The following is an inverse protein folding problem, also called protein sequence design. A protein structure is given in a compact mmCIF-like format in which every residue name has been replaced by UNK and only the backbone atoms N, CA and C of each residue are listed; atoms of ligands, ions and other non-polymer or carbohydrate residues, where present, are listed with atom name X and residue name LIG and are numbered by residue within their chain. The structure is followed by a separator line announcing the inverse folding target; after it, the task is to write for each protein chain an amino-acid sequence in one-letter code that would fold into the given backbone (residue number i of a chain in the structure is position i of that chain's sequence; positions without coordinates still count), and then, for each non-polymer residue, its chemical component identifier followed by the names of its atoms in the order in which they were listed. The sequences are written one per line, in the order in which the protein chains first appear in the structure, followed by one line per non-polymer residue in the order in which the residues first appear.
data_IF_661647613495
#
_entry.id   IF_661647613495
#
_cell.length_a   1.000
_cell.length_b   1.000
_cell.length_c   1.000
_cell.angle_alpha   90.00
_cell.angle_beta   90.00
_cell.angle_gamma   90.00
#
_symmetry.space_group_name_H-M   'P 1'
#
loop_
_entity.id
_entity.type
_entity.pdbx_description
1 polymer ?
#
# COMPACT_ATOMS: atom_id res chain seq x y z
N UNK A 1 -13.36 -5.34 0.70
CA UNK A 1 -12.94 -7.23 0.93
C UNK A 1 -12.69 -7.43 2.11
N UNK A 2 -13.34 -9.14 3.22
CA UNK A 2 -12.87 -8.91 4.46
C UNK A 2 -11.30 -9.27 4.49
N UNK A 3 -10.54 -8.37 5.26
CA UNK A 3 -9.28 -9.03 5.32
C UNK A 3 -8.63 -9.99 5.41
N UNK A 4 -8.37 -11.17 5.22
CA UNK A 4 -8.01 -12.27 5.57
C UNK A 4 -6.58 -12.42 5.97
N UNK A 5 -6.86 -13.15 7.28
CA UNK A 5 -5.18 -13.41 8.40
C UNK A 5 -4.40 -14.76 7.23
N UNK A 6 -3.99 -14.15 6.93
CA UNK A 6 -2.64 -15.18 6.40
C UNK A 6 -1.64 -15.95 6.93
N UNK A 7 -1.36 -15.61 8.33
CA UNK A 7 -0.51 -15.77 9.26
C UNK A 7 -0.72 -15.36 10.19
N UNK A 8 -0.26 -15.45 11.20
CA UNK A 8 -0.97 -15.14 12.83
C UNK A 8 -0.41 -13.60 13.05
N UNK A 9 -1.15 -12.65 12.93
CA UNK A 9 -0.34 -11.13 12.75
C UNK A 9 -0.33 -10.39 11.63
N UNK A 10 -0.88 -11.21 10.28
CA UNK A 10 -0.60 -11.02 8.98
C UNK A 10 -1.55 -11.05 8.13
N UNK A 11 -2.02 -9.85 7.86
CA UNK A 11 -3.18 -9.55 6.92
C UNK A 11 -3.27 -8.97 5.54
N UNK A 12 -4.16 -9.49 5.18
CA UNK A 12 -3.80 -9.11 3.19
C UNK A 12 -5.18 -8.34 3.29
N UNK A 13 -4.73 -6.82 3.42
CA UNK A 13 -6.09 -5.87 3.18
C UNK A 13 -6.11 -5.25 1.79
N UNK A 14 -4.96 -5.44 0.88
CA UNK A 14 -5.53 -5.16 -0.48
C UNK A 14 -6.39 -4.82 -1.39
N UNK A 15 -6.80 -5.05 -2.76
CA UNK A 15 -7.62 -4.94 -3.25
C UNK A 15 -8.23 -5.41 -4.57
N UNK A 16 -9.25 -6.01 -4.88
CA UNK A 16 -9.22 -6.84 -6.07
C UNK A 16 -10.10 -6.00 -6.76
N UNK A 17 -9.24 -5.40 -8.26
CA UNK A 17 -10.14 -5.14 -9.04
C UNK A 17 -10.53 -6.31 -10.00
N UNK A 18 -11.83 -6.24 -10.37
CA UNK A 18 -12.83 -7.17 -11.14
C UNK A 18 -12.85 -6.59 -12.77
N UNK A 19 -12.49 -5.37 -12.62
CA UNK A 19 -13.16 -4.63 -13.99
C UNK A 19 -11.91 -4.32 -14.98
N UNK A 20 -10.70 -4.13 -14.73
CA UNK A 20 -9.73 -4.04 -15.29
C UNK A 20 -9.33 -4.93 -16.36
N UNK A 21 -9.34 -4.78 -17.48
CA UNK A 21 -9.16 -5.13 -18.94
C UNK A 21 -8.09 -5.14 -19.45
N UNK A 22 -7.62 -3.70 -19.39
CA UNK A 22 -6.17 -3.41 -19.94
C UNK A 22 -5.13 -3.29 -18.61
N UNK A 23 -4.07 -4.06 -18.73
CA UNK A 23 -3.30 -3.98 -17.50
C UNK A 23 -2.03 -3.42 -17.83
N UNK A 24 -1.09 -2.62 -17.96
CA UNK A 24 -0.27 -1.89 -18.55
C UNK A 24 0.06 -2.51 -20.28
N UNK A 25 -1.04 -2.59 -20.74
CA UNK A 25 -0.86 -3.51 -22.40
C UNK A 25 -0.98 -5.02 -22.09
N UNK A 26 -1.42 -5.74 -21.08
CA UNK A 26 -1.82 -7.28 -20.40
C UNK A 26 -3.46 -7.12 -20.47
N UNK A 27 -3.60 -7.94 -21.35
CA UNK A 27 -5.44 -8.34 -21.52
C UNK A 27 -5.44 -9.44 -20.02
N UNK A 28 -6.29 -8.90 -19.13
CA UNK A 28 -6.81 -9.38 -17.88
C UNK A 28 -8.09 -9.85 -17.70
N UNK A 29 -8.98 -10.45 -18.40
CA UNK A 29 -10.37 -10.97 -18.55
C UNK A 29 -10.46 -11.67 -17.07
N UNK A 30 -9.78 -11.83 -16.55
CA UNK A 30 -10.35 -12.30 -14.81
C UNK A 30 -9.97 -11.01 -14.09
N UNK A 31 -9.86 -9.90 -14.45
CA UNK A 31 -9.31 -8.40 -13.40
C UNK A 31 -7.80 -8.91 -12.79
N UNK A 32 -7.55 -8.09 -11.99
CA UNK A 32 -6.37 -8.27 -11.47
C UNK A 32 -6.40 -8.55 -9.34
N UNK A 33 -5.24 -8.10 -8.89
CA UNK A 33 -5.73 -7.61 -7.54
C UNK A 33 -3.95 -6.89 -7.09
N UNK A 34 -4.29 -5.78 -6.41
CA UNK A 34 -3.46 -5.22 -5.64
C UNK A 34 -3.23 -5.32 -4.35
N UNK A 35 -2.09 -6.47 -4.03
CA UNK A 35 -2.11 -6.56 -2.85
C UNK A 35 -1.21 -6.02 -2.01
N UNK A 36 -1.60 -5.41 -0.85
CA UNK A 36 -0.62 -5.12 0.51
C UNK A 36 -1.54 -5.70 1.92
N UNK A 37 -0.90 -5.78 2.73
CA UNK A 37 -0.23 -6.89 3.95
C UNK A 37 -0.21 -5.62 5.10
N UNK A 38 -0.47 -5.99 5.73
CA UNK A 38 -0.63 -5.63 7.27
C UNK A 38 0.26 -6.48 8.46
N UNK A 39 1.34 -6.53 8.95
CA UNK A 39 1.85 -6.84 9.70
C UNK A 39 1.65 -6.38 11.49
N UNK A 40 0.82 -6.85 12.16
CA UNK A 40 0.32 -6.23 13.52
C UNK A 40 1.49 -6.82 14.71
N UNK A 41 2.27 -5.99 15.07
CA UNK A 41 3.02 -6.56 15.85
C UNK A 41 3.65 -5.68 16.84
N UNK A 42 4.76 -5.83 17.66
CA UNK A 42 4.95 -4.65 18.44
C UNK A 42 4.99 -3.11 17.97
N UNK A 43 5.33 -3.24 16.20
CA UNK A 43 5.00 -2.57 15.74
C UNK A 43 4.07 -2.69 14.49
N UNK A 44 3.18 -1.80 14.09
CA UNK A 44 2.36 -2.23 12.69
C UNK A 44 2.70 -1.38 11.69
N UNK A 45 3.06 -2.60 10.60
CA UNK A 45 3.64 -2.28 9.37
C UNK A 45 2.65 -2.16 8.27
N UNK A 46 2.79 -1.42 7.20
CA UNK A 46 2.42 -1.58 6.01
C UNK A 46 3.03 -2.25 4.73
N UNK A 47 3.28 -2.99 4.06
CA UNK A 47 3.44 -3.62 3.22
C UNK A 47 3.22 -3.08 1.59
N UNK A 48 3.78 -2.59 0.61
CA UNK A 48 2.58 -1.88 -0.51
C UNK A 48 1.85 -0.82 -0.27
N UNK A 49 1.01 -0.51 -1.40
CA UNK A 49 -0.25 0.07 -1.31
C UNK A 49 -0.58 -0.37 -2.32
N UNK A 50 -1.90 0.47 -2.85
CA UNK A 50 -2.83 0.16 -4.54
C UNK A 50 -2.45 0.99 -5.16
N UNK A 51 -3.25 0.81 -6.86
CA UNK A 51 -3.39 1.93 -7.32
C UNK A 51 -4.18 3.08 -6.63
N UNK A 52 -3.86 4.18 -6.98
CA UNK A 52 -4.82 5.52 -6.13
C UNK A 52 -6.04 5.39 -5.97
N UNK A 53 -6.83 5.00 -7.17
CA UNK A 53 -8.12 4.80 -6.85
C UNK A 53 -8.87 4.20 -6.02
N UNK A 54 -7.86 3.32 -5.21
CA UNK A 54 -8.12 1.93 -4.21
C UNK A 54 -7.84 2.40 -2.95
N UNK A 55 -7.38 3.86 -2.61
CA UNK A 55 -6.79 3.73 -1.66
C UNK A 55 -7.68 4.01 -0.33
N UNK A 56 -9.17 4.51 -0.61
CA UNK A 56 -10.26 4.60 0.31
C UNK A 56 -10.80 2.91 0.94
N UNK A 57 -11.04 2.47 -0.37
CA UNK A 57 -10.91 0.67 0.09
C UNK A 57 -9.74 -0.06 1.22
N UNK A 58 -8.75 0.45 0.15
CA UNK A 58 -7.62 -0.13 1.12
C UNK A 58 -7.45 0.03 2.65
N UNK A 59 -8.01 1.53 2.57
CA UNK A 59 -8.16 2.23 4.37
C UNK A 59 -9.38 1.17 5.09
N UNK A 60 -10.74 1.35 4.24
CA UNK A 60 -11.50 0.78 4.78
C UNK A 60 -11.58 -0.91 5.23
N UNK A 61 -10.29 -1.69 4.35
CA UNK A 61 -10.00 -2.91 4.58
C UNK A 61 -8.92 -2.77 6.03
N UNK A 62 -7.98 -1.97 6.17
CA UNK A 62 -6.87 -1.64 7.37
C UNK A 62 -7.91 -1.50 8.56
N UNK A 63 -8.68 -0.45 8.76
CA UNK A 63 -9.43 -0.35 9.86
C UNK A 63 -10.47 -1.39 10.05
N UNK A 64 -10.87 -2.46 9.41
CA UNK A 64 -11.17 -3.84 9.85
C UNK A 64 -10.24 -4.27 10.65
N UNK A 65 -9.31 -4.27 10.54
CA UNK A 65 -7.97 -5.22 11.59
C UNK A 65 -7.59 -4.11 12.60
N UNK A 66 -7.36 -3.02 12.53
CA UNK A 66 -6.24 -2.06 13.12
C UNK A 66 -6.91 -0.26 12.87
N UNK A 67 -6.76 0.68 14.04
CA UNK A 67 -6.53 2.03 13.19
C UNK A 67 -5.42 2.15 12.99
N UNK A 68 -6.15 2.80 11.56
CA UNK A 68 -4.98 3.29 10.87
C UNK A 68 -3.73 4.13 11.18
N UNK A 69 -4.27 5.03 12.06
CA UNK A 69 -3.71 6.27 12.57
C UNK A 69 -2.66 5.48 13.53
N UNK A 70 -2.83 4.57 13.72
CA UNK A 70 -1.58 2.80 14.64
C UNK A 70 -0.40 2.30 13.79
N UNK A 71 -0.66 2.68 11.89
CA UNK A 71 0.53 1.73 11.62
C UNK A 71 1.59 2.67 11.53
N UNK A 72 2.75 1.91 12.35
CA UNK A 72 4.06 2.89 12.79
C UNK A 72 4.63 2.98 11.13
N UNK A 73 4.98 2.19 10.33
CA UNK A 73 5.95 2.29 9.19
C UNK A 73 5.13 2.06 8.07
N UNK A 74 5.90 2.22 6.80
CA UNK A 74 5.28 1.41 5.80
C UNK A 74 6.69 1.23 4.79
N UNK A 75 6.46 0.06 4.36
CA UNK A 75 7.63 -0.33 3.67
C UNK A 75 6.99 -0.23 1.31
N UNK A 76 7.67 0.17 0.88
CA UNK A 76 7.38 0.17 -0.71
C UNK A 76 8.52 -0.84 -1.34
N UNK A 77 7.94 -1.89 -1.77
CA UNK A 77 8.71 -2.73 -2.56
C UNK A 77 8.70 -2.16 -3.64
N UNK A 78 8.21 -1.44 -4.74
CA UNK A 78 8.35 -1.02 -5.98
C UNK A 78 7.71 0.24 -6.18
N UNK A 79 7.93 0.61 -6.95
CA UNK A 79 7.60 2.45 -7.30
C UNK A 79 6.59 2.61 -8.42
N UNK A 80 6.21 1.67 -9.35
CA UNK A 80 5.55 1.19 -9.82
C UNK A 80 3.81 1.89 -9.09
N UNK A 81 3.56 2.65 -9.97
CA UNK A 81 2.06 3.11 -9.39
C UNK A 81 0.68 2.29 -9.00
N UNK A 82 0.92 0.98 -9.86
CA UNK A 82 -0.06 -0.38 -9.35
C UNK A 82 -0.02 -0.54 -7.82
N UNK A 83 1.38 -0.80 -7.12
CA UNK A 83 1.78 -1.08 -5.70
C UNK A 83 1.99 0.84 -4.70
N UNK A 84 2.49 1.42 -5.46
CA UNK A 84 2.94 2.97 -5.34
C UNK A 84 1.50 3.78 -5.23
N UNK A 85 0.64 3.97 -5.89
CA UNK A 85 -0.54 4.71 -5.89
C UNK A 85 -0.63 5.59 -5.39
N UNK A 86 -1.21 4.68 -4.18
CA UNK A 86 -2.07 5.65 -2.99
C UNK A 86 -0.58 5.71 -1.81
N UNK A 87 0.66 5.78 -2.25
CA UNK A 87 1.66 6.41 -0.70
C UNK A 87 0.70 7.37 -0.25
N UNK A 88 0.37 8.62 -1.78
CA UNK A 88 0.11 10.30 -0.48
C UNK A 88 -0.51 10.03 -0.08
N UNK A 89 -1.88 9.13 -0.57
CA UNK A 89 -2.66 9.27 0.49
C UNK A 89 -2.77 8.39 2.18
N UNK A 90 -2.38 7.30 1.45
CA UNK A 90 -1.52 7.13 2.92
C UNK A 90 -0.52 7.58 3.99
N UNK A 91 0.52 8.09 3.48
CA UNK A 91 1.52 8.83 4.29
C UNK A 91 0.80 10.03 4.52
N UNK A 92 -0.04 11.05 4.15
CA UNK A 92 -1.09 12.05 4.77
C UNK A 92 -1.97 11.23 5.99
N UNK A 93 -2.36 9.98 5.66
CA UNK A 93 -3.34 9.66 6.77
C UNK A 93 -2.52 9.65 8.38
N UNK A 94 -1.51 8.01 7.64
CA UNK A 94 -1.11 8.14 8.67
C UNK A 94 0.05 9.18 9.67
N UNK A 95 0.99 9.95 8.82
CA UNK A 95 1.57 11.02 9.44
C UNK A 95 3.05 10.77 8.82
N UNK A 96 3.36 12.00 7.75
CA UNK A 96 4.06 11.43 6.72
C UNK A 96 5.90 12.22 7.29
N UNK A 97 5.81 11.83 8.56
CA UNK A 97 7.06 11.68 9.01
C UNK A 97 7.62 10.18 9.61
N UNK A 98 6.36 9.70 9.78
CA UNK A 98 6.74 7.95 9.68
C UNK A 98 7.66 7.35 8.44
N UNK A 99 8.13 6.71 9.50
CA UNK A 99 9.19 5.99 8.10
C UNK A 99 8.53 5.46 6.89
N UNK A 100 9.21 5.88 5.80
CA UNK A 100 9.23 4.90 4.42
C UNK A 100 10.27 3.96 4.12
N UNK A 101 10.24 2.74 4.31
CA UNK A 101 11.28 2.19 3.96
C UNK A 101 10.91 1.34 2.79
N UNK A 102 12.45 1.57 1.65
CA UNK A 102 12.58 1.16 0.34
C UNK A 102 13.78 0.76 -0.05
N UNK A 103 14.19 0.44 -1.37
CA UNK A 103 15.61 0.48 -1.65
C UNK A 103 15.96 1.57 -1.85
N UNK A 104 17.31 1.44 -2.22
CA UNK A 104 18.05 2.82 -2.39
C UNK A 104 17.88 3.33 -3.63
N UNK A 105 17.15 2.65 -5.19
CA UNK A 105 16.58 3.16 -6.23
C UNK A 105 15.31 3.40 -5.90
N UNK A 106 14.42 2.83 -4.73
CA UNK A 106 12.70 2.77 -4.52
C UNK A 106 13.35 5.05 -4.09
N UNK A 107 13.98 5.11 -2.89
CA UNK A 107 13.93 6.44 -2.42
C UNK A 107 15.03 6.86 -3.72
N UNK A 108 15.30 7.27 -5.08
CA UNK A 108 15.63 7.65 -5.87
C UNK A 108 14.14 8.11 -7.09
N UNK A 109 13.42 7.06 -7.01
CA UNK A 109 12.14 7.34 -7.82
C UNK A 109 11.00 7.26 -7.85
N UNK A 110 10.71 7.07 -6.51
CA UNK A 110 9.47 7.50 -5.68
C UNK A 110 9.34 8.81 -5.73
N UNK A 111 10.33 10.20 -5.34
CA UNK A 111 10.22 11.37 -5.37
C UNK A 111 9.82 11.72 -6.80
N UNK A 112 10.63 10.94 -7.80
CA UNK A 112 9.86 11.00 -9.25
C UNK A 112 7.99 11.24 -9.91
N UNK A 113 7.81 10.35 -8.89
CA UNK A 113 6.21 10.10 -8.80
C UNK A 113 5.77 11.15 -7.88
N UNK A 114 6.05 11.51 -6.67
CA UNK A 114 5.42 11.48 -5.55
C UNK A 114 6.40 12.46 -5.19
N UNK A 115 6.22 14.16 -5.40
CA UNK A 115 6.96 15.65 -4.84
C UNK A 115 7.12 15.68 -3.53
N UNK A 116 5.97 14.57 -2.53
CA UNK A 116 6.46 14.88 -1.49
C UNK A 116 7.52 14.19 -0.68
N UNK A 117 8.21 15.27 0.39
CA UNK A 117 9.22 15.06 1.26
C UNK A 117 9.04 13.88 2.36
N UNK A 118 8.61 12.89 1.99
CA UNK A 118 8.80 11.57 3.11
C UNK A 118 10.06 11.06 3.70
N UNK A 119 10.07 10.46 4.87
CA UNK A 119 11.12 10.20 6.02
C UNK A 119 11.44 9.01 5.08
N UNK A 120 12.70 8.81 4.35
CA UNK A 120 12.66 7.82 3.56
C UNK A 120 14.04 7.17 3.77
N UNK A 121 13.86 5.42 4.36
CA UNK A 121 14.80 4.62 4.86
C UNK A 121 15.18 3.58 3.84
#
# INVERSE_FOLDING_TARGET
MIPVEIAKGIYDVGVTDWNIRDFHGYSTHAGTTYNAYLIVDEKIALIDTVKSHFADQLFNNIAKVVDPAKIDLVISNHTEMDHSGSLPQVMHRIGEDKPLYCSKMGAKNLPKHFPHKWNYQ
#
